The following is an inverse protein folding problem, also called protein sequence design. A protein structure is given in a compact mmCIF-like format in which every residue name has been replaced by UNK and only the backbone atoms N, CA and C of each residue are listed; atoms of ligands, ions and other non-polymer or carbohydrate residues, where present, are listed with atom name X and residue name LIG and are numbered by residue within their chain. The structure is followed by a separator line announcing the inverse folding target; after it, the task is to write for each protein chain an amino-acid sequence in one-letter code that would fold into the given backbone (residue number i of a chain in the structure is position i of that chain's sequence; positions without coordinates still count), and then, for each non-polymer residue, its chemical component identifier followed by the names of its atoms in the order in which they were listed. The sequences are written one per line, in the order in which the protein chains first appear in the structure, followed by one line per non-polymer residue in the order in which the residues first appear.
data_IF_408335378851
#
_entry.id   IF_408335378851
#
_cell.length_a   1.000
_cell.length_b   1.000
_cell.length_c   1.000
_cell.angle_alpha   90.00
_cell.angle_beta   90.00
_cell.angle_gamma   90.00
#
_symmetry.space_group_name_H-M   'P 1'
#
loop_
_entity.id
_entity.type
_entity.pdbx_description
1 polymer ?
#
# COMPACT_ATOMS: atom_id res chain seq x y z
N UNK A 1 20.70 15.22 -13.99
CA UNK A 1 20.27 15.95 -15.28
C UNK A 1 18.57 16.15 -15.44
N UNK A 2 17.84 14.80 -14.86
CA UNK A 2 16.21 15.20 -14.75
C UNK A 2 15.78 16.08 -14.16
N UNK A 3 16.56 15.94 -12.24
CA UNK A 3 16.55 16.31 -11.39
C UNK A 3 16.05 17.96 -11.55
N UNK A 4 16.97 18.40 -12.29
CA UNK A 4 16.80 20.25 -12.57
C UNK A 4 16.14 20.70 -13.60
N UNK A 5 15.39 20.07 -14.31
CA UNK A 5 14.34 20.10 -15.15
C UNK A 5 12.79 19.99 -14.29
N UNK A 6 13.09 19.15 -13.18
CA UNK A 6 11.37 19.37 -12.57
C UNK A 6 11.57 20.50 -11.48
N UNK A 7 12.54 20.92 -11.58
CA UNK A 7 12.50 22.31 -10.81
C UNK A 7 11.50 23.27 -11.21
N UNK A 8 11.46 23.18 -12.67
CA UNK A 8 10.95 24.43 -13.37
C UNK A 8 9.53 24.32 -14.16
N UNK A 9 8.92 22.86 -13.93
CA UNK A 9 7.69 22.53 -14.56
C UNK A 9 6.34 24.10 -14.07
N UNK A 10 6.03 24.18 -15.05
CA UNK A 10 4.64 25.49 -14.63
C UNK A 10 3.57 24.87 -14.67
N UNK A 11 3.65 23.27 -14.30
CA UNK A 11 2.31 22.27 -13.80
C UNK A 11 1.86 22.16 -12.73
N UNK A 12 0.26 21.56 -12.62
CA UNK A 12 -0.05 21.25 -11.01
C UNK A 12 0.57 19.99 -11.10
N UNK A 13 1.54 19.33 -10.79
CA UNK A 13 1.97 17.75 -10.48
C UNK A 13 1.25 17.35 -9.68
N UNK A 14 -0.20 16.01 -9.95
CA UNK A 14 -0.68 15.10 -9.33
C UNK A 14 -0.30 13.78 -8.92
N UNK A 15 1.02 12.80 -10.35
CA UNK A 15 1.07 11.87 -9.83
C UNK A 15 2.69 11.78 -10.18
N UNK A 16 3.23 11.16 -9.27
CA UNK A 16 4.62 11.39 -10.21
C UNK A 16 5.08 10.02 -9.33
N UNK A 17 6.26 9.13 -10.68
CA UNK A 17 6.93 8.22 -10.60
C UNK A 17 8.87 8.47 -10.00
N UNK A 18 8.98 7.68 -8.90
CA UNK A 18 10.34 8.24 -8.74
C UNK A 18 11.28 6.19 -8.92
N UNK A 19 12.00 6.89 -9.85
CA UNK A 19 12.60 5.52 -10.31
C UNK A 19 14.53 5.91 -9.59
N UNK A 20 14.80 4.58 -8.74
CA UNK A 20 15.43 4.96 -8.08
C UNK A 20 16.68 4.67 -9.43
N UNK A 21 17.36 5.35 -9.96
CA UNK A 21 18.48 5.89 -10.24
C UNK A 21 19.10 6.96 -9.00
N UNK A 22 20.54 6.53 -9.46
CA UNK A 22 21.31 7.26 -7.74
C UNK A 22 20.99 8.81 -7.67
N UNK A 23 19.58 9.05 -7.08
CA UNK A 23 19.16 10.40 -6.74
C UNK A 23 20.74 10.33 -5.45
N UNK A 24 21.35 12.04 -6.13
CA UNK A 24 22.22 12.69 -4.58
C UNK A 24 21.39 12.25 -2.80
N UNK A 25 22.51 12.18 -2.24
CA UNK A 25 21.96 12.12 -0.77
C UNK A 25 21.33 13.70 -1.07
N UNK A 26 20.23 13.07 0.24
CA UNK A 26 19.18 14.64 0.66
C UNK A 26 18.41 15.24 -0.74
N UNK A 27 18.33 14.21 -1.84
CA UNK A 27 17.41 14.60 -2.93
C UNK A 27 15.83 13.49 -2.44
N UNK A 28 16.13 12.89 -1.10
CA UNK A 28 15.11 11.66 -0.87
C UNK A 28 14.40 12.27 0.60
N UNK A 29 13.66 13.23 0.00
CA UNK A 29 12.87 14.76 1.08
C UNK A 29 11.84 14.61 0.19
N UNK A 30 10.70 14.25 0.69
CA UNK A 30 8.47 15.14 0.43
C UNK A 30 8.68 16.46 0.16
N UNK A 31 9.57 17.48 1.61
CA UNK A 31 9.15 18.64 1.91
C UNK A 31 9.18 19.40 0.54
N UNK A 32 9.95 19.34 -0.25
CA UNK A 32 10.40 19.80 -2.14
C UNK A 32 8.72 20.53 -2.55
N UNK A 33 9.03 21.67 -2.90
CA UNK A 33 7.18 22.43 -3.02
C UNK A 33 6.43 21.60 -4.45
N UNK A 34 7.97 21.33 -5.56
CA UNK A 34 7.15 20.28 -6.36
C UNK A 34 6.18 18.67 -5.93
N UNK A 35 6.17 18.54 -4.83
CA UNK A 35 5.31 17.65 -4.02
C UNK A 35 3.73 17.95 -3.61
N UNK A 36 3.75 19.26 -3.37
CA UNK A 36 2.73 19.56 -2.18
C UNK A 36 1.45 19.74 -3.37
N UNK A 37 1.15 19.26 -4.27
CA UNK A 37 0.00 19.17 -5.13
C UNK A 37 -0.03 17.55 -5.48
N UNK A 38 0.98 16.70 -5.33
CA UNK A 38 0.75 15.07 -5.03
C UNK A 38 -0.53 14.57 -4.59
N UNK A 39 -1.17 13.56 -5.23
CA UNK A 39 -2.12 13.08 -4.90
C UNK A 39 -1.56 11.27 -5.19
N UNK A 40 -0.81 10.94 -6.21
CA UNK A 40 -0.58 9.59 -6.36
C UNK A 40 1.27 9.80 -6.41
N UNK A 41 2.04 8.79 -5.72
CA UNK A 41 3.35 8.97 -5.39
C UNK A 41 3.39 7.15 -5.62
N UNK A 42 4.35 6.77 -6.23
CA UNK A 42 4.95 5.73 -6.63
C UNK A 42 6.33 6.15 -6.95
N UNK A 43 7.07 5.05 -5.43
CA UNK A 43 8.52 4.85 -5.25
C UNK A 43 9.10 3.80 -5.98
N UNK A 44 9.56 3.41 -6.45
CA UNK A 44 10.18 2.49 -7.61
C UNK A 44 11.95 1.70 -6.51
N UNK A 45 12.06 0.25 -6.54
CA UNK A 45 13.00 -0.02 -6.34
C UNK A 45 13.74 1.02 -5.05
N UNK A 46 12.88 0.53 -3.43
CA UNK A 46 13.49 1.09 -2.48
C UNK A 46 14.72 0.55 -2.09
N UNK A 47 16.35 0.41 -2.53
CA UNK A 47 17.07 -0.54 -1.61
C UNK A 47 18.17 0.37 -1.74
N UNK A 48 17.96 0.08 -0.21
CA UNK A 48 19.25 0.14 0.98
C UNK A 48 19.08 1.77 0.61
N UNK A 49 18.31 2.85 0.48
CA UNK A 49 18.05 4.45 0.36
C UNK A 49 17.38 4.77 1.97
N UNK A 50 17.99 5.68 2.23
CA UNK A 50 17.15 6.31 3.34
C UNK A 50 16.15 7.53 2.58
N UNK A 51 15.58 7.29 2.99
CA UNK A 51 14.22 8.28 3.01
C UNK A 51 13.74 8.94 3.98
N UNK A 52 13.69 10.35 3.84
CA UNK A 52 12.98 10.96 4.77
C UNK A 52 11.71 10.85 4.75
N UNK A 53 10.89 9.03 5.51
CA UNK A 53 9.52 8.84 5.26
C UNK A 53 8.82 10.07 6.61
N UNK A 54 9.37 10.94 7.30
CA UNK A 54 9.24 11.74 8.50
C UNK A 54 7.92 13.11 7.56
N UNK A 55 8.80 12.89 6.53
CA UNK A 55 8.31 14.39 5.37
C UNK A 55 7.33 14.13 4.79
N UNK A 56 6.47 12.78 4.54
CA UNK A 56 5.77 12.29 3.52
C UNK A 56 4.66 12.97 4.11
N UNK A 57 4.31 13.10 5.54
CA UNK A 57 3.49 13.66 5.92
C UNK A 57 3.18 15.15 5.82
N UNK A 58 4.01 16.17 5.11
CA UNK A 58 3.57 17.44 4.45
C UNK A 58 3.24 17.40 3.24
N UNK A 59 2.91 15.91 2.62
CA UNK A 59 2.41 15.73 1.57
C UNK A 59 0.45 15.87 1.32
N UNK A 60 -0.46 16.66 2.11
CA UNK A 60 -1.77 17.11 2.60
C UNK A 60 -2.52 16.37 1.57
N UNK A 61 -1.91 16.39 0.13
CA UNK A 61 -3.07 15.80 -0.78
C UNK A 61 -2.65 14.20 -1.19
N UNK A 62 -2.04 13.35 -0.64
CA UNK A 62 -1.61 12.47 -0.59
C UNK A 62 -2.44 11.24 -0.95
N UNK A 63 -3.03 10.91 -1.81
CA UNK A 63 -4.44 9.65 -1.42
C UNK A 63 -3.74 8.59 -1.86
N UNK A 64 -2.53 8.46 -2.77
CA UNK A 64 -2.24 7.06 -2.84
C UNK A 64 -0.78 6.98 -3.14
N UNK A 65 -0.31 5.79 -2.53
CA UNK A 65 1.09 5.90 -2.10
C UNK A 65 1.22 4.44 -2.67
N UNK A 66 2.36 3.87 -3.78
CA UNK A 66 2.99 2.67 -4.03
C UNK A 66 4.40 2.63 -3.83
N UNK A 67 4.82 1.54 -2.92
CA UNK A 67 6.61 1.38 -3.40
C UNK A 67 6.97 0.06 -3.87
N UNK A 68 7.48 0.05 -4.72
CA UNK A 68 7.96 -0.92 -5.36
C UNK A 68 9.36 -1.38 -4.23
N UNK A 69 9.13 -2.96 -3.47
CA UNK A 69 10.58 -3.00 -2.55
C UNK A 69 10.88 -4.56 -3.26
N UNK A 70 12.13 -4.91 -3.65
CA UNK A 70 12.93 -5.62 -4.25
C UNK A 70 12.92 -7.17 -3.11
N UNK A 71 12.68 -6.61 -2.05
CA UNK A 71 12.32 -7.73 -1.12
C UNK A 71 11.18 -8.98 -0.65
N UNK A 72 11.31 -9.84 -0.01
CA UNK A 72 10.34 -10.66 0.23
C UNK A 72 9.28 -10.04 1.43
N UNK A 73 8.04 -10.17 1.93
CA UNK A 73 7.73 -10.17 2.92
C UNK A 73 8.35 -10.49 4.02
N UNK A 74 9.20 -9.35 4.86
CA UNK A 74 9.63 -9.89 5.85
C UNK A 74 9.25 -8.94 7.14
N UNK A 75 10.05 -9.05 7.94
CA UNK A 75 10.03 -7.90 9.26
C UNK A 75 10.61 -6.72 9.13
N UNK A 76 11.71 -6.65 8.54
CA UNK A 76 12.10 -4.90 7.90
C UNK A 76 10.84 -4.46 6.85
N UNK A 77 10.52 -5.09 6.01
CA UNK A 77 9.28 -4.48 5.45
C UNK A 77 7.93 -4.04 6.12
N UNK A 78 7.44 -4.71 7.09
CA UNK A 78 6.96 -5.11 7.43
C UNK A 78 6.62 -4.12 8.72
N UNK A 79 8.00 -3.81 9.35
CA UNK A 79 8.16 -2.32 10.12
C UNK A 79 8.54 -1.17 9.31
N UNK A 80 8.92 -1.40 8.10
CA UNK A 80 8.67 -0.22 7.32
C UNK A 80 7.25 0.37 7.10
N UNK A 81 6.33 -0.47 7.21
CA UNK A 81 5.10 -0.06 6.89
C UNK A 81 4.69 0.31 7.84
N UNK A 82 4.54 -0.24 9.23
CA UNK A 82 4.48 0.37 10.33
C UNK A 82 4.84 2.00 10.39
N UNK A 83 5.99 1.99 10.84
CA UNK A 83 6.42 3.69 10.55
C UNK A 83 5.85 4.40 9.66
N UNK A 84 5.58 4.18 8.25
CA UNK A 84 4.36 4.52 7.50
C UNK A 84 3.57 5.04 7.72
N UNK A 85 3.13 4.04 8.40
CA UNK A 85 1.62 4.08 9.14
C UNK A 85 1.16 4.96 10.13
N UNK A 86 2.52 4.59 10.99
CA UNK A 86 2.47 5.47 12.02
C UNK A 86 2.53 7.05 12.43
N UNK A 87 3.95 6.86 11.94
CA UNK A 87 4.46 8.42 12.34
C UNK A 87 4.39 9.38 11.21
N UNK A 88 4.23 8.64 9.75
CA UNK A 88 4.82 9.80 8.44
C UNK A 88 3.41 9.20 7.89
N UNK A 89 2.75 9.19 8.00
CA UNK A 89 1.13 9.02 7.19
C UNK A 89 0.36 10.02 6.75
N UNK A 90 0.01 11.00 5.83
CA UNK A 90 -0.56 11.89 5.69
C UNK A 90 -1.44 11.23 6.12
N UNK A 91 -3.18 12.34 6.67
CA UNK A 91 -4.18 12.32 7.24
C UNK A 91 -4.77 11.97 5.59
N UNK A 92 -4.95 12.15 4.43
CA UNK A 92 -5.40 11.67 3.21
C UNK A 92 -5.15 10.73 2.90
N UNK A 93 -3.85 10.01 3.17
CA UNK A 93 -3.87 8.57 2.54
C UNK A 93 -5.14 7.83 2.60
N UNK A 94 -4.98 7.06 1.71
CA UNK A 94 -6.35 5.79 1.41
C UNK A 94 -5.34 4.70 1.25
N UNK A 95 -5.01 4.32 0.07
CA UNK A 95 -4.59 3.08 -0.39
C UNK A 95 -3.32 3.59 -0.39
N UNK A 96 -2.60 2.41 0.28
CA UNK A 96 -0.69 1.93 0.09
C UNK A 96 -0.79 0.85 -0.17
N UNK A 97 -0.10 0.60 -1.54
CA UNK A 97 0.40 -0.36 -2.49
C UNK A 97 1.65 -0.52 -1.92
N UNK A 98 2.03 -1.94 -1.47
CA UNK A 98 3.67 -2.19 -1.52
C UNK A 98 3.43 -3.74 -2.19
N UNK A 99 4.12 -3.65 -3.50
CA UNK A 99 4.49 -4.56 -4.27
C UNK A 99 5.90 -4.86 -3.88
N UNK A 100 5.91 -6.27 -4.04
CA UNK A 100 7.16 -7.31 -3.77
C UNK A 100 7.54 -8.47 -4.81
N UNK A 101 8.74 -8.41 -5.41
CA UNK A 101 8.92 -9.80 -5.99
C UNK A 101 8.92 -10.88 -5.09
N UNK A 102 8.50 -11.72 -5.72
CA UNK A 102 8.73 -13.37 -5.18
C UNK A 102 10.06 -13.77 -4.93
N UNK A 103 10.17 -14.95 -3.91
CA UNK A 103 11.35 -15.66 -3.65
C UNK A 103 12.57 -15.99 -4.54
N UNK A 104 13.69 -15.38 -4.75
CA UNK A 104 14.86 -15.73 -4.76
C UNK A 104 15.74 -16.70 -4.11
N UNK A 105 15.05 -16.53 -2.74
CA UNK A 105 15.86 -17.10 -2.00
C UNK A 105 15.40 -18.28 -1.10
N UNK A 106 14.08 -18.89 -1.73
CA UNK A 106 13.47 -20.25 -1.10
C UNK A 106 12.51 -19.73 0.40
N UNK A 107 13.02 -18.44 1.44
CA UNK A 107 12.28 -18.03 2.06
C UNK A 107 10.53 -17.80 2.16
N UNK A 108 9.99 -18.36 2.52
CA UNK A 108 8.68 -18.22 2.89
C UNK A 108 8.44 -16.73 3.12
N UNK A 109 7.31 -16.18 2.39
CA UNK A 109 6.78 -15.11 2.63
C UNK A 109 6.61 -14.96 4.03
N UNK A 110 6.43 -13.93 4.86
CA UNK A 110 5.64 -13.89 6.11
C UNK A 110 4.24 -13.59 5.69
N UNK A 111 3.18 -14.18 6.28
CA UNK A 111 1.71 -13.74 6.00
C UNK A 111 1.72 -12.30 6.73
N UNK A 112 0.92 -11.54 6.31
CA UNK A 112 0.80 -9.72 6.77
C UNK A 112 0.20 -10.32 8.36
N UNK A 113 0.20 -9.21 9.18
CA UNK A 113 -0.31 -9.20 10.76
C UNK A 113 -2.16 -9.40 10.24
N UNK A 114 -2.60 -9.73 11.16
CA UNK A 114 -4.34 -9.86 10.52
C UNK A 114 -4.68 -8.63 10.80
N UNK A 115 -4.22 -7.51 12.00
CA UNK A 115 -4.05 -6.45 12.69
C UNK A 115 -3.54 -5.32 11.39
N UNK A 116 -3.03 -5.37 10.48
CA UNK A 116 -2.64 -4.81 9.69
C UNK A 116 -3.56 -3.63 8.84
N UNK A 117 -3.50 -2.39 8.82
CA UNK A 117 -4.00 -1.24 8.19
C UNK A 117 -4.48 -1.53 7.22
N UNK A 118 -6.26 -1.69 7.34
CA UNK A 118 -6.63 -2.32 5.71
C UNK A 118 -6.37 -1.27 4.56
N UNK A 119 -6.01 -0.34 4.53
CA UNK A 119 -5.26 0.63 3.38
C UNK A 119 -4.42 0.06 3.16
N UNK A 120 -3.30 -1.10 3.36
CA UNK A 120 -2.66 -1.76 2.89
C UNK A 120 -3.07 -2.69 1.84
N UNK A 121 -2.56 -3.12 0.41
CA UNK A 121 -2.74 -3.95 -0.27
C UNK A 121 -1.06 -4.61 -0.78
N UNK A 122 -1.35 -5.63 -0.66
CA UNK A 122 0.22 -5.94 -1.40
C UNK A 122 -0.24 -6.51 -2.73
N UNK A 123 1.13 -6.23 -3.21
CA UNK A 123 0.99 -6.71 -4.94
C UNK A 123 2.18 -7.20 -5.53
N UNK A 124 2.15 -8.34 -6.37
CA UNK A 124 3.16 -9.30 -6.75
C UNK A 124 3.17 -9.79 -7.93
N UNK A 125 4.50 -9.48 -8.77
CA UNK A 125 4.97 -9.53 -9.88
C UNK A 125 4.68 -11.47 -10.77
N UNK A 126 4.31 -12.45 -9.22
CA UNK A 126 4.69 -13.81 -9.29
C UNK A 126 2.96 -14.38 -9.74
N UNK A 127 2.93 -15.45 -10.23
CA UNK A 127 1.50 -16.07 -11.10
C UNK A 127 1.92 -17.07 -10.51
N UNK A 128 2.89 -17.42 -10.20
CA UNK A 128 2.75 -18.86 -9.59
C UNK A 128 2.37 -18.73 -7.73
N UNK A 129 1.68 -17.62 -7.26
CA UNK A 129 1.07 -17.60 -6.01
C UNK A 129 0.03 -18.82 -6.06
N UNK A 130 0.23 -19.90 -5.51
CA UNK A 130 -0.68 -20.90 -5.49
C UNK A 130 -1.83 -21.00 -4.35
N UNK A 131 -2.99 -21.00 -4.35
CA UNK A 131 -4.11 -21.00 -3.60
C UNK A 131 -3.82 -22.07 -2.39
N UNK A 132 -2.55 -21.64 -1.41
CA UNK A 132 -2.32 -22.91 -0.65
C UNK A 132 -0.83 -22.31 -0.13
N UNK A 133 0.06 -21.55 -0.34
CA UNK A 133 0.99 -21.11 0.01
C UNK A 133 0.79 -20.44 1.63
N UNK A 134 1.41 -20.62 2.56
CA UNK A 134 0.64 -20.70 4.04
C UNK A 134 1.39 -18.92 4.02
N UNK A 135 2.59 -18.32 3.37
CA UNK A 135 3.07 -17.55 3.61
C UNK A 135 2.70 -16.20 2.62
N UNK A 136 1.76 -16.47 2.04
CA UNK A 136 0.97 -15.29 1.09
C UNK A 136 -0.33 -14.76 1.75
N UNK A 137 -1.27 -13.50 1.79
CA UNK A 137 -1.93 -12.99 1.63
C UNK A 137 -3.11 -13.86 0.97
N UNK A 138 -4.38 -13.96 1.19
CA UNK A 138 -5.26 -14.59 -0.22
C UNK A 138 -5.37 -14.10 -1.37
N UNK A 139 -5.48 -14.60 -2.35
CA UNK A 139 -5.05 -14.16 -3.87
C UNK A 139 -6.12 -13.14 -3.91
N UNK A 140 -7.73 -13.33 -3.04
CA UNK A 140 -8.42 -12.51 -3.65
C UNK A 140 -8.26 -10.77 -2.46
N UNK A 141 -6.78 -10.72 -1.56
CA UNK A 141 -6.85 -9.73 -1.36
C UNK A 141 -5.75 -9.73 -1.78
N UNK A 142 -5.05 -9.86 -2.34
CA UNK A 142 -3.75 -9.24 -3.56
C UNK A 142 -3.73 -8.40 -4.98
N UNK A 143 -2.94 -7.92 -5.33
CA UNK A 143 -3.01 -7.19 -6.85
C UNK A 143 -1.89 -8.22 -7.27
N UNK A 144 -2.19 -9.36 -8.42
CA UNK A 144 -1.34 -10.02 -9.01
C UNK A 144 -1.35 -9.88 -10.46
N UNK A 145 -0.53 -8.93 -10.70
CA UNK A 145 0.39 -9.06 -12.39
C UNK A 145 1.16 -8.98 -12.91
N UNK A 146 1.64 -9.04 -13.96
CA UNK A 146 2.64 -9.57 -14.60
C UNK A 146 3.54 -8.60 -14.30
N UNK A 147 4.88 -8.59 -14.55
CA UNK A 147 6.00 -8.03 -14.74
C UNK A 147 5.71 -6.66 -15.82
N UNK A 148 5.55 -7.22 -17.17
CA UNK A 148 5.48 -6.64 -18.01
C UNK A 148 4.15 -5.57 -17.60
N UNK A 149 3.20 -5.71 -17.33
CA UNK A 149 2.40 -5.01 -16.66
C UNK A 149 2.56 -3.85 -15.59
N UNK A 150 3.53 -4.72 -15.04
CA UNK A 150 3.94 -3.66 -14.14
C UNK A 150 4.92 -2.28 -14.58
N UNK A 151 5.52 -2.82 -15.60
CA UNK A 151 6.75 -2.18 -16.12
C UNK A 151 5.94 -1.12 -16.97
N UNK A 152 5.02 -1.07 -17.63
CA UNK A 152 4.03 -0.24 -18.20
C UNK A 152 3.10 0.69 -17.37
N UNK A 153 2.45 -0.06 -16.03
CA UNK A 153 1.91 0.57 -15.38
C UNK A 153 2.83 1.76 -14.69
N UNK A 154 3.88 1.56 -14.61
CA UNK A 154 5.20 2.40 -13.79
C UNK A 154 5.57 3.30 -15.10
N UNK A 155 5.37 3.06 -16.39
CA UNK A 155 5.57 4.05 -17.41
C UNK A 155 4.42 4.84 -17.99
N UNK A 156 3.36 4.91 -16.94
CA UNK A 156 1.96 6.01 -16.92
C UNK A 156 1.31 5.26 -18.10
N UNK A 157 1.40 3.97 -18.24
CA UNK A 157 0.71 3.64 -19.38
C UNK A 157 -0.37 2.46 -18.95
N UNK A 158 -1.14 2.66 -18.32
CA UNK A 158 -1.90 1.31 -17.87
C UNK A 158 -2.51 0.04 -18.47
N UNK A 159 -2.37 -1.02 -18.50
CA UNK A 159 -2.92 -2.16 -19.23
C UNK A 159 -3.87 -2.54 -18.69
N UNK A 160 -5.03 -2.21 -19.17
CA UNK A 160 -6.38 -3.01 -18.32
C UNK A 160 -6.83 -1.80 -17.54
N UNK A 161 -7.44 -2.79 -16.59
CA UNK A 161 -8.14 -1.63 -14.91
C UNK A 161 -7.03 -1.20 -14.63
N UNK A 162 -6.90 -0.30 -14.41
CA UNK A 162 -5.81 0.83 -13.68
C UNK A 162 -5.36 0.27 -11.99
N UNK A 163 -4.33 0.11 -11.74
CA UNK A 163 -3.71 -0.65 -10.83
C UNK A 163 -4.34 0.13 -9.07
N UNK A 164 -4.53 1.53 -9.47
CA UNK A 164 -5.23 1.61 -8.05
C UNK A 164 -6.68 1.28 -7.96
N UNK A 165 -7.16 1.59 -8.99
CA UNK A 165 -8.63 1.40 -9.05
C UNK A 165 -8.79 -0.15 -8.43
N UNK A 166 -8.01 -0.63 -8.54
CA UNK A 166 -8.03 -2.54 -7.98
C UNK A 166 -7.85 -2.29 -6.51
N UNK A 167 -6.82 -1.41 -6.14
CA UNK A 167 -6.51 -1.82 -4.84
C UNK A 167 -7.50 -0.53 -4.25
N UNK A 168 -8.32 -0.06 -4.52
CA UNK A 168 -9.38 0.36 -3.75
C UNK A 168 -10.16 -0.46 -3.75
N UNK A 169 -10.34 -1.31 -4.69
CA UNK A 169 -11.68 -2.25 -5.05
C UNK A 169 -11.72 -3.56 -3.57
N UNK A 170 -10.40 -3.56 -3.54
CA UNK A 170 -9.83 -4.79 -2.55
C UNK A 170 -9.93 -3.86 -1.08
N UNK A 171 -9.75 -2.56 -0.78
CA UNK A 171 -10.00 -2.04 0.48
C UNK A 171 -11.54 -2.35 0.82
N UNK A 172 -12.11 -1.54 -0.16
CA UNK A 172 -13.67 -1.38 -0.34
C UNK A 172 -14.44 -2.66 0.37
N UNK A 173 -13.99 -3.97 0.13
CA UNK A 173 -14.13 -5.61 -0.09
C UNK A 173 -13.96 -5.82 1.60
N UNK A 174 -13.19 -5.11 1.86
CA UNK A 174 -12.68 -5.84 3.33
C UNK A 174 -13.13 -4.99 4.22
N UNK A 175 -13.31 -3.36 3.57
CA UNK A 175 -14.51 -2.95 4.85
C UNK A 175 -15.72 -3.32 4.70
N UNK A 176 -16.32 -3.69 3.84
CA UNK A 176 -18.05 -4.04 3.74
C UNK A 176 -18.04 -5.41 4.08
N UNK A 177 -17.03 -6.59 4.28
CA UNK A 177 -16.71 -7.63 5.03
C UNK A 177 -17.00 -7.20 6.50
N UNK A 178 -16.18 -6.22 7.23
CA UNK A 178 -15.74 -5.67 8.17
C UNK A 178 -16.88 -5.30 9.08
N UNK A 179 -17.86 -4.56 8.14
CA UNK A 179 -19.26 -3.83 8.21
C UNK A 179 -20.46 -5.11 8.30
N UNK A 180 -20.37 -5.88 7.61
CA UNK A 180 -20.98 -7.03 7.85
C UNK A 180 -21.09 -8.17 9.31
N UNK A 181 -19.72 -8.42 9.41
CA UNK A 181 -19.61 -9.00 10.59
C UNK A 181 -20.04 -8.12 11.88
N UNK A 182 -19.62 -6.71 12.12
CA UNK A 182 -19.96 -6.20 13.06
C UNK A 182 -21.41 -6.47 13.36
N UNK A 183 -22.53 -5.97 12.15
CA UNK A 183 -23.97 -6.38 12.30
C UNK A 183 -24.47 -7.66 12.61
N UNK A 184 -23.53 -8.90 12.64
CA UNK A 184 -23.72 -10.42 11.94
C UNK A 184 -23.69 -10.12 13.72
N UNK A 185 -23.02 -10.03 14.55
CA UNK A 185 -22.74 -9.92 15.97
C UNK A 185 -23.36 -9.50 16.66
N UNK A 186 -24.28 -8.03 16.04
CA UNK A 186 -25.36 -7.13 16.89
C UNK A 186 -26.25 -7.62 17.27
N UNK A 187 -26.40 -8.95 15.61
CA UNK A 187 -28.18 -9.39 16.31
C UNK A 187 -28.28 -11.05 17.16
N UNK A 188 -26.78 -11.38 17.42
CA UNK A 188 -26.59 -12.32 18.13
C UNK A 188 -27.03 -11.63 19.78
N UNK A 189 -26.60 -10.90 20.29
CA UNK A 189 -26.86 -9.84 21.24
C UNK A 189 -28.21 -9.73 22.00
N UNK A 190 -29.05 -8.96 20.56
CA UNK A 190 -30.41 -8.42 20.68
C UNK A 190 -31.12 -9.97 21.67
N UNK A 191 -30.43 -11.06 21.43
CA UNK A 191 -31.33 -12.67 21.67
C UNK A 191 -31.70 -13.12 22.58
N UNK A 192 -30.42 -12.51 23.93
CA UNK A 192 -30.08 -13.03 25.25
C UNK A 192 -30.93 -11.69 26.71
N UNK A 193 -32.36 -11.50 26.69
CA UNK A 193 -33.15 -11.22 27.30
C UNK A 193 -33.35 -12.44 28.05
N UNK A 194 -32.45 -12.83 29.15
CA UNK A 194 -32.97 -14.07 30.13
C UNK A 194 -34.51 -13.97 31.19
N UNK A 195 -35.59 -13.51 30.82
CA UNK A 195 -36.66 -13.25 31.78
C UNK A 195 -35.48 -14.23 32.94
N UNK A 196 -35.55 -13.06 34.10
CA UNK A 196 -35.20 -13.50 35.32
C UNK A 196 -37.01 -13.59 36.31
N UNK A 197 -36.74 -14.55 36.76
CA UNK A 197 -38.57 -15.18 37.45
C UNK A 197 -38.45 -13.69 39.03
N UNK A 198 -39.54 -13.07 38.53
CA UNK A 198 -39.79 -12.73 39.75
C UNK A 198 -40.56 -13.31 40.93
N UNK A 199 -39.68 -13.88 42.16
CA UNK A 199 -40.17 -14.78 42.82
C UNK A 199 -40.70 -14.14 43.82
N UNK A 200 -42.17 -13.70 44.32
CA UNK A 200 -42.89 -13.00 45.16
C UNK A 200 -42.67 -14.14 46.36
#
# INVERSE_FOLDING_TARGET
MVWDTMKSLPGVLTQFSIRLDPLPDGVRDFSFTIFRNLTHLEIVSVNGAEWSWASLADLEHLTHLSLDIPWNINRRLLRLIGEILGSSCPPSLRVFVVFFSGTTDGTLPMRPPKDLDTRVVFATGDDSVDEGDEGYPPADDMIVRSVDDLVTDWAGRPVGTDFWSQAEQIIRRRQLAALKKANSNHDLDAGLWIELPIGF
#
